data_IF_181456381887
#
_entry.id   IF_181456381887
#
_cell.length_a   1.000
_cell.length_b   1.000
_cell.length_c   1.000
_cell.angle_alpha   90.00
_cell.angle_beta   90.00
_cell.angle_gamma   90.00
#
_symmetry.space_group_name_H-M   'P 1'
#
loop_
_entity.id
_entity.type
_entity.pdbx_description
1 polymer ?
#
# COMPACT_ATOMS: atom_id res chain seq x y z
N UNK A 1 -7.41 -23.23 18.90
CA UNK A 1 -7.38 -23.86 20.12
C UNK A 1 -6.12 -23.82 21.01
N UNK A 2 -4.88 -24.15 19.82
CA UNK A 2 -3.79 -23.78 20.56
C UNK A 2 -3.37 -22.16 20.58
N UNK A 3 -3.80 -21.16 20.19
CA UNK A 3 -3.25 -19.69 20.13
C UNK A 3 -4.44 -19.10 21.75
N UNK A 4 -4.98 -19.50 21.75
CA UNK A 4 -5.94 -18.68 23.12
C UNK A 4 -5.16 -19.49 24.40
N UNK A 5 -4.99 -20.96 24.58
CA UNK A 5 -3.95 -21.60 25.30
C UNK A 5 -2.65 -20.52 25.46
N UNK A 6 -2.33 -20.05 24.34
CA UNK A 6 -0.64 -19.59 24.93
C UNK A 6 -1.19 -18.48 25.15
N UNK A 7 -1.78 -17.51 24.43
CA UNK A 7 -2.52 -16.02 25.45
C UNK A 7 -2.50 -15.98 26.77
N UNK A 8 -3.34 -17.34 27.10
CA UNK A 8 -3.83 -17.83 28.49
C UNK A 8 -2.36 -17.65 29.99
N UNK A 9 -1.37 -18.51 29.08
CA UNK A 9 -0.36 -18.82 29.67
C UNK A 9 0.94 -17.64 29.54
N UNK A 10 1.06 -17.18 28.57
CA UNK A 10 1.98 -16.33 28.39
C UNK A 10 1.69 -14.66 29.48
N UNK A 11 0.16 -14.16 29.36
CA UNK A 11 -0.22 -13.06 30.17
C UNK A 11 0.33 -13.55 31.61
N UNK A 12 -0.15 -13.99 32.59
CA UNK A 12 0.12 -14.62 33.55
C UNK A 12 1.42 -14.40 33.89
N UNK A 13 2.53 -15.06 33.06
CA UNK A 13 3.71 -15.29 33.15
C UNK A 13 4.60 -13.61 32.79
N UNK A 14 3.94 -13.07 32.13
CA UNK A 14 4.59 -11.10 32.23
C UNK A 14 4.18 -10.83 33.20
N UNK A 15 2.95 -11.03 33.94
CA UNK A 15 2.36 -10.15 35.40
C UNK A 15 3.41 -10.57 36.37
N UNK A 16 3.54 -11.87 36.26
CA UNK A 16 4.56 -12.43 37.74
C UNK A 16 5.82 -12.18 37.27
N UNK A 17 6.35 -12.23 36.20
CA UNK A 17 8.07 -12.58 36.18
C UNK A 17 8.68 -10.82 35.54
N UNK A 18 8.07 -10.33 34.67
CA UNK A 18 8.65 -9.69 33.73
C UNK A 18 8.29 -8.07 33.99
N UNK A 19 6.93 -7.66 34.72
CA UNK A 19 6.68 -6.27 35.01
C UNK A 19 6.87 -6.44 36.46
N UNK A 20 7.07 -5.07 36.92
CA UNK A 20 7.93 -4.66 38.23
C UNK A 20 6.48 -4.37 39.20
N UNK A 21 6.66 -4.35 40.27
CA UNK A 21 5.33 -4.68 41.35
C UNK A 21 4.12 -3.59 41.02
N UNK A 22 4.70 -2.34 41.05
CA UNK A 22 4.00 -1.20 40.48
C UNK A 22 3.07 -0.94 39.46
N UNK A 23 3.71 -1.78 38.29
CA UNK A 23 3.32 -1.65 36.75
C UNK A 23 2.12 -2.76 37.06
N UNK A 24 2.54 -4.14 37.67
CA UNK A 24 1.43 -5.44 37.90
C UNK A 24 0.86 -4.79 38.29
N UNK A 25 0.52 -3.72 39.85
CA UNK A 25 -0.60 -3.33 40.92
C UNK A 25 -1.70 -2.42 39.64
N UNK A 26 -0.82 -1.64 39.07
CA UNK A 26 -1.68 -0.82 38.28
C UNK A 26 -2.32 -1.47 36.95
N UNK A 27 -1.66 -2.80 36.39
CA UNK A 27 -2.43 -3.69 35.43
C UNK A 27 -3.99 -4.26 36.17
N UNK A 28 -3.33 -4.79 37.83
CA UNK A 28 -4.03 -5.70 38.14
C UNK A 28 -5.36 -4.62 38.35
N UNK A 29 -5.41 -3.71 38.58
CA UNK A 29 -6.56 -2.71 39.29
C UNK A 29 -7.18 -1.95 38.56
N UNK A 30 -6.64 -2.03 36.79
CA UNK A 30 -7.21 -1.46 35.55
C UNK A 30 -7.04 -0.52 35.74
N UNK A 31 -6.09 0.47 36.10
CA UNK A 31 -5.52 1.79 35.91
C UNK A 31 -4.85 1.87 34.46
N UNK A 32 -4.07 0.62 33.84
CA UNK A 32 -2.91 0.79 32.97
C UNK A 32 -3.55 -0.39 32.24
N UNK A 33 -3.40 -0.61 30.78
CA UNK A 33 -3.50 -1.35 30.18
C UNK A 33 -2.30 -1.96 29.09
N UNK A 34 -1.93 -2.98 28.94
CA UNK A 34 -0.66 -3.48 28.34
C UNK A 34 -1.55 -4.45 26.80
N UNK A 35 -1.65 -3.44 25.64
CA UNK A 35 -2.01 -4.29 24.46
C UNK A 35 -1.09 -4.91 24.45
N UNK A 36 -1.72 -6.70 23.75
CA UNK A 36 -0.82 -7.46 23.24
C UNK A 36 0.12 -7.99 24.57
N UNK A 37 -0.37 -8.31 25.64
CA UNK A 37 0.67 -8.56 26.81
C UNK A 37 1.39 -10.19 26.70
N UNK A 38 1.00 -10.84 26.03
CA UNK A 38 1.52 -12.17 26.13
C UNK A 38 2.70 -12.25 24.89
N UNK A 39 2.67 -11.08 24.38
CA UNK A 39 3.68 -11.29 23.04
C UNK A 39 5.50 -9.87 23.42
N UNK A 40 5.08 -9.24 24.91
CA UNK A 40 5.80 -8.48 25.49
C UNK A 40 7.06 -8.65 26.17
N UNK A 41 7.23 -10.40 26.46
CA UNK A 41 8.27 -11.21 26.55
C UNK A 41 9.75 -11.35 24.68
N UNK A 42 8.54 -11.25 24.05
CA UNK A 42 9.39 -10.91 22.98
C UNK A 42 9.68 -10.09 22.24
N UNK A 43 9.23 -9.10 22.80
CA UNK A 43 9.48 -7.63 22.42
C UNK A 43 9.33 -7.92 20.52
N UNK A 44 8.39 -8.26 20.32
CA UNK A 44 7.60 -8.21 19.09
C UNK A 44 6.79 -6.85 18.83
N UNK A 45 7.22 -6.51 17.86
CA UNK A 45 6.26 -5.21 17.32
C UNK A 45 4.66 -5.67 17.16
N UNK A 46 4.06 -4.21 17.86
CA UNK A 46 2.45 -5.19 17.53
C UNK A 46 2.25 -3.78 16.60
N UNK A 47 0.93 -3.89 15.80
CA UNK A 47 0.26 -2.62 14.99
C UNK A 47 1.25 -1.89 14.21
N UNK A 48 2.12 -1.88 12.93
CA UNK A 48 2.96 -1.26 12.07
C UNK A 48 2.08 -0.11 11.14
N UNK A 49 2.79 1.09 11.22
CA UNK A 49 2.22 2.16 10.36
C UNK A 49 3.75 1.83 8.65
N UNK A 50 3.21 2.16 7.79
CA UNK A 50 4.58 2.16 7.03
C UNK A 50 4.54 3.02 6.41
N UNK A 51 5.72 3.98 6.88
CA UNK A 51 6.40 5.44 6.34
C UNK A 51 6.73 5.00 4.93
N UNK A 52 5.91 4.64 3.82
CA UNK A 52 5.67 4.24 1.87
C UNK A 52 6.53 5.36 1.57
N UNK A 53 6.55 7.08 1.93
CA UNK A 53 7.46 7.73 1.52
C UNK A 53 8.62 7.63 1.07
N UNK A 54 9.06 7.03 2.41
CA UNK A 54 11.28 6.78 2.64
C UNK A 54 10.88 5.65 2.37
N UNK A 55 10.13 3.88 2.07
CA UNK A 55 10.43 3.19 1.53
C UNK A 55 10.63 3.24 -0.41
N UNK A 56 9.74 3.80 -0.28
CA UNK A 56 9.39 4.41 -1.98
C UNK A 56 10.81 5.16 -2.86
N UNK A 57 11.30 6.32 -2.17
CA UNK A 57 12.49 7.34 -2.17
C UNK A 57 13.78 6.45 -2.00
N UNK A 58 13.75 5.48 -1.23
CA UNK A 58 14.98 5.35 -0.92
C UNK A 58 15.08 3.97 -0.81
N UNK A 59 14.43 3.08 -1.42
CA UNK A 59 14.56 1.58 -1.28
C UNK A 59 14.35 1.14 0.07
N UNK A 60 14.75 -0.25 0.38
CA UNK A 60 14.47 -1.24 1.96
C UNK A 60 15.37 -2.33 1.63
N UNK A 61 15.87 -2.50 2.66
CA UNK A 61 16.59 -4.13 2.79
C UNK A 61 15.67 -4.86 3.71
N UNK A 62 15.46 -6.15 3.11
CA UNK A 62 14.48 -6.98 3.79
C UNK A 62 15.27 -8.27 4.25
N UNK A 63 16.44 -8.47 4.62
CA UNK A 63 17.23 -9.33 4.93
C UNK A 63 18.28 -10.03 4.29
N UNK A 64 17.47 -10.56 2.91
CA UNK A 64 18.26 -10.80 1.66
C UNK A 64 18.23 -9.77 0.71
N UNK A 65 19.27 -9.04 0.14
CA UNK A 65 18.76 -7.97 -1.16
C UNK A 65 18.10 -6.84 -0.54
N UNK A 66 18.23 -5.85 -1.33
CA UNK A 66 18.21 -4.51 -1.17
C UNK A 66 17.05 -4.28 -2.68
N UNK A 67 15.91 -3.53 -2.12
CA UNK A 67 14.90 -3.04 -3.63
C UNK A 67 15.59 -1.57 -3.46
N UNK A 68 15.68 -1.32 -4.65
CA UNK A 68 15.83 0.21 -5.45
C UNK A 68 14.76 1.05 -4.99
N UNK A 69 15.02 2.27 -4.87
CA UNK A 69 14.26 3.38 -5.29
C UNK A 69 12.91 2.78 -6.69
N UNK A 70 11.41 3.41 -6.25
CA UNK A 70 10.59 3.42 -7.24
C UNK A 70 10.65 4.55 -8.42
N UNK A 71 10.42 4.07 -9.35
CA UNK A 71 10.50 5.13 -10.63
C UNK A 71 9.06 5.07 -11.39
N UNK A 72 8.02 4.14 -10.86
CA UNK A 72 7.10 3.76 -12.01
C UNK A 72 5.77 3.18 -10.33
N UNK A 73 4.53 3.24 -11.00
CA UNK A 73 3.34 3.05 -10.54
C UNK A 73 3.53 1.54 -10.29
N UNK A 74 3.47 0.78 -11.18
CA UNK A 74 4.09 -0.84 -10.67
C UNK A 74 4.92 -1.03 -9.83
N UNK A 75 5.94 -0.89 -9.89
CA UNK A 75 7.39 -0.54 -9.21
C UNK A 75 6.69 -0.23 -7.44
N UNK A 76 6.23 0.59 -7.47
CA UNK A 76 5.38 1.20 -5.87
C UNK A 76 4.56 0.52 -5.80
N UNK A 77 3.82 0.00 -6.61
CA UNK A 77 2.79 -0.87 -5.60
C UNK A 77 3.47 -2.04 -5.40
N UNK A 78 4.09 -3.01 -6.09
CA UNK A 78 4.89 -3.85 -5.66
C UNK A 78 5.89 -3.61 -4.46
N UNK A 79 6.78 -2.49 -4.43
CA UNK A 79 7.41 -2.33 -3.07
C UNK A 79 6.81 -2.18 -1.96
N UNK A 80 5.18 -2.03 -2.00
CA UNK A 80 4.01 -1.65 -1.45
C UNK A 80 3.67 -3.14 -0.64
N UNK A 81 4.12 -4.27 -1.40
CA UNK A 81 2.92 -5.21 -1.04
C UNK A 81 4.58 -6.08 -0.25
N UNK A 82 5.57 -5.77 -0.98
CA UNK A 82 6.51 -6.64 -0.45
C UNK A 82 6.79 -5.95 1.15
N UNK A 83 6.51 -4.63 1.23
CA UNK A 83 6.73 -4.21 2.58
C UNK A 83 6.08 -4.39 3.84
N UNK A 84 4.99 -4.93 3.21
CA UNK A 84 4.00 -5.71 4.09
C UNK A 84 3.92 -6.92 4.42
N UNK A 85 4.39 -7.45 3.21
CA UNK A 85 4.46 -9.24 3.83
C UNK A 85 5.74 -9.37 4.26
N UNK A 86 6.80 -8.94 4.14
CA UNK A 86 8.31 -8.95 4.52
C UNK A 86 7.93 -8.45 6.20
N UNK A 87 7.26 -7.23 6.54
CA UNK A 87 7.06 -7.04 7.95
C UNK A 87 6.28 -8.01 8.94
N UNK A 88 5.41 -8.55 7.94
CA UNK A 88 4.22 -9.06 8.68
C UNK A 88 5.43 -10.40 9.39
N UNK A 89 6.54 -11.35 8.95
CA UNK A 89 6.90 -11.87 10.01
C UNK A 89 8.28 -11.61 10.79
N UNK A 90 7.93 -10.52 10.82
CA UNK A 90 8.73 -10.06 11.88
C UNK A 90 8.20 -8.81 13.21
N UNK A 91 6.65 -9.19 13.36
CA UNK A 91 5.42 -8.41 13.80
C UNK A 91 4.29 -9.06 14.45
N UNK A 92 3.28 -8.93 15.06
CA UNK A 92 2.28 -9.43 15.16
C UNK A 92 1.10 -8.32 15.13
N UNK A 93 -0.24 -8.39 15.10
CA UNK A 93 -1.24 -7.59 14.49
C UNK A 93 -1.35 -7.13 13.21
N UNK A 94 -1.94 -6.04 13.26
CA UNK A 94 -2.04 -5.21 11.79
C UNK A 94 -1.29 -4.20 10.97
N UNK A 95 -0.89 -4.33 9.97
CA UNK A 95 -0.06 -3.55 9.25
C UNK A 95 -0.99 -2.13 8.24
N UNK A 96 -0.86 -0.72 8.61
CA UNK A 96 -1.15 0.38 7.59
C UNK A 96 -0.40 1.25 7.06
N UNK A 97 -0.75 1.39 6.01
CA UNK A 97 -0.27 2.42 4.86
C UNK A 97 -1.45 3.75 5.09
N UNK A 98 -0.70 4.84 5.70
CA UNK A 98 -1.96 5.75 6.61
C UNK A 98 -2.27 7.01 5.45
N UNK A 99 -1.78 6.86 4.54
CA UNK A 99 -1.87 8.18 3.15
C UNK A 99 -1.55 7.47 1.36
N UNK A 100 -2.11 6.13 1.17
CA UNK A 100 -1.83 5.67 0.54
C UNK A 100 -1.79 6.35 -1.07
N UNK A 101 -2.86 7.13 -1.23
CA UNK A 101 -3.13 8.01 -2.33
C UNK A 101 -1.87 8.84 -2.58
N UNK A 102 -1.59 9.69 -1.46
CA UNK A 102 -0.72 10.56 -1.13
C UNK A 102 0.69 9.89 -1.79
N UNK A 103 1.18 8.80 -1.06
CA UNK A 103 2.69 8.58 -1.53
C UNK A 103 2.67 7.44 -2.61
N UNK A 104 1.54 7.33 -3.69
CA UNK A 104 1.53 6.62 -4.76
C UNK A 104 1.64 7.84 -5.84
N UNK A 105 0.68 8.85 -5.57
CA UNK A 105 0.41 9.76 -6.99
C UNK A 105 2.20 10.69 -7.58
N UNK A 106 3.37 10.56 -6.59
CA UNK A 106 3.95 10.61 -7.75
C UNK A 106 4.69 9.91 -8.75
N UNK A 107 4.33 8.20 -8.34
CA UNK A 107 4.40 7.37 -9.09
C UNK A 107 3.86 7.45 -10.84
N UNK A 108 2.51 7.86 -10.49
CA UNK A 108 1.47 8.06 -11.06
C UNK A 108 2.46 9.03 -12.54
N UNK A 109 2.30 10.60 -11.77
CA UNK A 109 3.06 11.11 -12.78
C UNK A 109 4.21 11.06 -13.51
N UNK A 110 5.47 9.98 -12.60
CA UNK A 110 6.94 9.40 -13.63
C UNK A 110 6.28 8.85 -14.48
N UNK A 111 5.07 7.46 -14.61
CA UNK A 111 4.78 7.08 -15.79
C UNK A 111 4.41 7.78 -16.51
N UNK A 112 3.24 8.67 -16.37
CA UNK A 112 2.84 9.78 -17.06
C UNK A 112 3.72 10.35 -18.20
N UNK A 113 4.73 10.79 -17.27
CA UNK A 113 6.09 11.15 -18.21
C UNK A 113 7.03 10.15 -19.21
N UNK A 114 7.07 9.10 -18.65
CA UNK A 114 7.11 7.86 -19.34
C UNK A 114 6.59 7.47 -20.65
N UNK A 115 5.17 7.81 -20.02
CA UNK A 115 4.52 7.21 -21.68
C UNK A 115 4.81 8.51 -22.65
N UNK A 116 5.00 9.84 -22.52
CA UNK A 116 4.68 10.93 -22.67
C UNK A 116 6.23 10.96 -23.58
N UNK A 117 7.30 10.42 -22.64
CA UNK A 117 8.71 9.96 -23.46
C UNK A 117 9.09 9.07 -24.55
N UNK A 118 7.78 7.98 -24.47
CA UNK A 118 7.89 7.07 -25.27
C UNK A 118 7.49 7.62 -26.42
N UNK A 119 6.31 8.12 -26.43
CA UNK A 119 5.69 8.87 -27.38
C UNK A 119 6.46 9.81 -28.39
N UNK A 120 7.16 10.47 -27.71
CA UNK A 120 8.25 11.44 -28.38
C UNK A 120 9.37 10.48 -29.62
N UNK A 121 9.61 8.95 -29.03
CA UNK A 121 10.77 8.42 -29.54
C UNK A 121 10.18 7.66 -30.70
N UNK A 122 8.66 7.79 -30.14
CA UNK A 122 8.28 7.16 -31.44
C UNK A 122 7.41 8.07 -32.57
N UNK A 123 7.34 9.32 -32.16
CA UNK A 123 6.91 10.56 -33.33
C UNK A 123 7.82 11.13 -33.96
N UNK A 124 9.07 11.45 -33.31
CA UNK A 124 10.34 12.07 -33.36
C UNK A 124 8.89 14.08 -33.03
N UNK A 125 7.86 13.58 -32.10
CA UNK A 125 8.06 15.21 -31.94
C UNK A 125 8.63 15.37 -30.43
N UNK A 126 8.76 16.75 -30.29
CA UNK A 126 9.21 17.50 -29.12
C UNK A 126 7.77 17.65 -28.15
N UNK A 127 7.96 16.46 -27.19
CA UNK A 127 6.64 16.93 -26.10
C UNK A 127 6.94 17.10 -24.65
N UNK A 128 8.36 17.18 -24.78
CA UNK A 128 8.36 18.24 -23.19
C UNK A 128 7.80 19.24 -22.77
N UNK A 129 7.03 19.92 -22.78
CA UNK A 129 6.28 20.48 -22.50
C UNK A 129 4.48 20.09 -21.59
N UNK A 130 4.69 18.68 -22.22
CA UNK A 130 3.55 17.83 -21.53
C UNK A 130 3.87 17.45 -20.01
N UNK A 131 5.66 17.09 -19.87
CA UNK A 131 6.15 16.35 -18.40
C UNK A 131 5.40 17.32 -17.65
N UNK A 132 5.36 18.65 -17.14
CA UNK A 132 5.01 19.17 -16.26
C UNK A 132 3.17 19.76 -16.65
N UNK A 133 2.78 19.63 -17.46
CA UNK A 133 1.41 20.39 -18.22
C UNK A 133 0.88 19.75 -16.58
N UNK A 134 -0.10 20.60 -16.22
CA UNK A 134 -1.64 19.88 -15.26
C UNK A 134 -2.12 19.69 -16.14
N UNK A 135 -2.82 18.30 -15.06
CA UNK A 135 -3.82 17.36 -15.75
C UNK A 135 -4.84 17.26 -15.05
N UNK A 136 -5.81 17.31 -15.17
CA UNK A 136 -7.21 17.57 -14.69
C UNK A 136 -7.57 16.83 -14.08
N UNK A 137 -7.92 15.50 -15.06
CA UNK A 137 -7.71 14.30 -14.39
C UNK A 137 -6.87 12.98 -15.10
N UNK A 138 -6.98 12.38 -14.50
CA UNK A 138 -6.57 10.78 -15.30
C UNK A 138 -7.55 9.51 -15.58
N UNK A 139 -8.05 10.33 -16.68
CA UNK A 139 -9.38 9.84 -16.85
C UNK A 139 -9.03 9.45 -18.65
N UNK A 140 -9.31 7.67 -18.82
CA UNK A 140 -9.63 7.46 -19.81
C UNK A 140 -10.53 7.30 -21.02
N UNK A 141 -10.11 7.52 -22.33
CA UNK A 141 -11.24 8.52 -23.28
C UNK A 141 -11.08 8.01 -24.71
N UNK A 142 -11.75 7.80 -25.71
CA UNK A 142 -11.76 7.39 -26.53
C UNK A 142 -11.05 8.21 -27.43
N UNK A 143 -9.74 8.08 -28.15
CA UNK A 143 -8.72 8.82 -29.00
C UNK A 143 -9.38 9.15 -30.50
N UNK A 144 -10.72 8.77 -30.76
CA UNK A 144 -11.78 9.18 -31.73
C UNK A 144 -12.45 10.71 -32.05
N UNK A 145 -11.88 11.38 -33.12
CA UNK A 145 -12.11 13.11 -33.23
C UNK A 145 -10.85 14.22 -32.38
N UNK A 146 -10.13 13.45 -32.10
CA UNK A 146 -8.77 13.97 -31.19
C UNK A 146 -7.65 14.07 -32.03
N UNK A 147 -6.61 14.91 -32.23
CA UNK A 147 -5.85 15.05 -33.55
C UNK A 147 -4.53 15.72 -32.95
N UNK A 148 -3.56 15.73 -33.49
CA UNK A 148 -2.23 16.37 -33.06
C UNK A 148 -1.79 16.35 -31.64
N UNK A 149 -1.47 16.86 -31.09
CA UNK A 149 -0.86 16.75 -29.43
C UNK A 149 -2.10 16.44 -28.74
N UNK A 150 -3.27 16.59 -28.54
CA UNK A 150 -4.35 16.28 -27.85
C UNK A 150 -4.69 15.06 -27.88
N UNK A 151 -4.63 14.12 -28.92
CA UNK A 151 -4.51 12.99 -29.17
C UNK A 151 -3.30 12.32 -28.65
N UNK A 152 -2.00 12.66 -28.86
CA UNK A 152 -0.63 12.22 -27.93
C UNK A 152 -1.40 12.45 -26.41
N UNK A 153 -1.55 13.30 -25.70
CA UNK A 153 -1.50 13.80 -24.18
C UNK A 153 -2.42 12.78 -23.92
N UNK A 154 -3.94 12.66 -24.56
CA UNK A 154 -4.82 11.52 -24.20
C UNK A 154 -4.64 10.36 -24.39
N UNK A 155 -3.55 9.79 -25.39
CA UNK A 155 -2.82 8.13 -25.19
C UNK A 155 -2.65 8.03 -24.17
N UNK A 156 -1.76 9.34 -24.06
CA UNK A 156 -0.15 9.03 -22.55
C UNK A 156 -1.20 8.93 -21.25
N UNK A 157 -2.07 9.91 -21.24
CA UNK A 157 -2.87 9.58 -20.34
C UNK A 157 -3.96 8.50 -19.72
N UNK A 158 -4.34 7.65 -21.28
CA UNK A 158 -4.96 6.58 -21.42
C UNK A 158 -4.02 5.42 -20.70
N UNK A 159 -2.76 5.16 -21.29
CA UNK A 159 -1.88 4.50 -21.16
C UNK A 159 -1.28 4.67 -19.56
N UNK A 160 -1.38 5.79 -18.82
CA UNK A 160 -1.03 6.04 -17.39
C UNK A 160 -1.99 5.66 -16.55
N UNK A 161 -3.51 5.39 -16.97
CA UNK A 161 -5.04 4.46 -16.62
C UNK A 161 -4.48 3.46 -16.34
N UNK A 162 -4.43 2.96 -17.71
CA UNK A 162 -4.26 1.40 -17.74
C UNK A 162 -3.33 0.92 -16.75
N UNK A 163 -2.01 1.28 -16.79
CA UNK A 163 -0.47 1.08 -15.98
C UNK A 163 -1.29 1.35 -14.34
N UNK A 164 -2.21 2.22 -13.96
CA UNK A 164 -2.16 2.33 -12.11
C UNK A 164 -3.56 1.47 -12.15
N UNK A 165 -5.02 1.09 -13.07
CA UNK A 165 -5.09 0.11 -12.96
C UNK A 165 -4.49 -1.23 -12.49
N UNK A 166 -3.44 -1.53 -13.22
CA UNK A 166 -3.11 -3.12 -13.13
C UNK A 166 -2.04 -2.98 -12.26
N UNK A 167 -1.29 -2.20 -11.79
CA UNK A 167 -0.61 -1.87 -10.56
C UNK A 167 -1.68 -2.23 -9.22
N UNK A 168 -2.85 -1.72 -9.08
CA UNK A 168 -3.94 -1.80 -8.02
C UNK A 168 -4.40 -2.99 -7.96
N UNK A 169 -4.57 -3.80 -9.11
CA UNK A 169 -5.25 -5.29 -9.48
C UNK A 169 -4.27 -6.28 -9.01
N UNK A 170 -3.00 -5.83 -9.35
CA UNK A 170 -1.89 -6.72 -8.80
C UNK A 170 -1.91 -6.37 -7.09
N UNK A 171 -1.63 -5.58 -6.86
CA UNK A 171 -1.74 -5.18 -5.26
C UNK A 171 -3.03 -5.89 -4.28
N UNK A 172 -4.35 -5.71 -5.24
CA UNK A 172 -5.32 -6.31 -4.50
C UNK A 172 -4.83 -7.70 -4.51
N UNK A 173 -4.77 -8.15 -5.68
CA UNK A 173 -4.22 -9.74 -5.74
C UNK A 173 -3.42 -10.64 -4.77
N UNK A 174 -2.11 -9.60 -4.70
CA UNK A 174 -0.74 -10.33 -3.97
C UNK A 174 -1.52 -10.30 -2.32
N UNK A 175 -2.13 -9.03 -2.00
CA UNK A 175 -2.43 -8.78 -0.94
C UNK A 175 -3.63 -9.84 -0.09
N UNK A 176 -4.36 -10.77 -1.40
CA UNK A 176 -5.53 -11.55 -0.46
C UNK A 176 -4.90 -13.16 -0.97
N UNK A 177 -3.49 -13.67 -1.68
CA UNK A 177 -3.08 -14.44 -1.98
C UNK A 177 -1.70 -15.47 -1.94
N UNK A 178 -1.05 -14.03 -1.12
CA UNK A 178 0.26 -14.33 -0.79
C UNK A 178 -0.04 -14.39 0.58
N UNK A 179 0.51 -15.86 1.16
CA UNK A 179 0.42 -16.02 2.70
C UNK A 179 1.84 -16.18 2.92
N UNK A 180 2.60 -14.75 3.35
CA UNK A 180 3.64 -14.52 3.68
C UNK A 180 3.80 -14.69 5.84
N UNK A 181 2.35 -14.99 6.50
CA UNK A 181 2.19 -15.47 7.79
C UNK A 181 2.50 -16.65 7.84
N UNK A 182 2.94 -17.13 9.04
CA UNK A 182 2.68 -18.21 10.09
C UNK A 182 1.42 -19.04 9.81
N UNK A 183 1.24 -20.10 9.49
CA UNK A 183 -0.16 -20.90 9.37
C UNK A 183 -0.96 -20.68 8.31
N UNK A 184 -0.55 -20.10 6.97
CA UNK A 184 -1.21 -19.81 5.82
C UNK A 184 -2.44 -18.60 6.17
N UNK A 185 -1.64 -17.53 6.80
CA UNK A 185 -2.57 -16.24 6.86
C UNK A 185 -1.70 -15.47 6.12
N UNK A 186 -2.80 -14.64 5.33
CA UNK A 186 -2.42 -13.99 4.36
C UNK A 186 -2.24 -12.40 5.32
N UNK A 187 -2.01 -11.07 4.93
CA UNK A 187 -1.14 -9.93 5.90
C UNK A 187 -2.61 -9.51 6.08
N UNK A 188 -2.57 -9.38 7.53
CA UNK A 188 -3.78 -8.36 8.09
C UNK A 188 -3.35 -6.79 7.74
N UNK A 189 -4.25 -5.92 6.99
CA UNK A 189 -3.30 -5.02 6.38
C UNK A 189 -4.36 -3.68 6.23
N UNK A 190 -4.37 -2.86 6.31
CA UNK A 190 -5.24 -1.31 6.12
C UNK A 190 -4.49 -0.33 5.15
N UNK A 191 -4.94 0.21 4.24
CA UNK A 191 -4.61 1.14 3.51
C UNK A 191 -5.54 2.69 3.89
N UNK A 192 -4.90 3.76 4.40
CA UNK A 192 -5.56 4.94 4.35
C UNK A 192 -5.59 5.83 2.99
N UNK A 193 -6.59 6.80 2.47
CA UNK A 193 -6.79 7.84 1.23
C UNK A 193 -8.06 8.56 1.66
N UNK A 194 -7.92 9.34 0.59
CA UNK A 194 -8.71 10.16 0.52
C UNK A 194 -8.54 11.79 1.14
N UNK A 195 -7.30 11.80 1.41
CA UNK A 195 -6.45 13.16 1.35
C UNK A 195 -5.63 14.02 0.45
N UNK A 196 -5.05 13.40 -0.12
CA UNK A 196 -4.86 13.79 -1.90
C UNK A 196 -6.10 14.27 -2.19
N UNK A 197 -5.87 15.13 -2.87
CA UNK A 197 -6.98 16.29 -3.84
C UNK A 197 -6.29 16.48 -5.35
N UNK A 198 -4.85 16.09 -5.61
CA UNK A 198 -4.47 15.73 -6.82
C UNK A 198 -5.02 15.10 -8.01
N UNK A 199 -4.23 15.31 -9.31
CA UNK A 199 -5.06 14.37 -10.02
C UNK A 199 -5.09 13.21 -10.46
N UNK A 200 -3.59 12.94 -9.80
CA UNK A 200 -2.73 11.58 -9.42
C UNK A 200 -3.26 10.73 -8.78
N UNK A 201 -3.90 11.31 -7.55
CA UNK A 201 -4.14 10.92 -6.33
C UNK A 201 -5.33 10.29 -6.17
N UNK A 202 -6.39 11.51 -7.38
CA UNK A 202 -7.40 10.54 -7.52
C UNK A 202 -7.64 9.62 -8.46
N UNK A 203 -7.07 9.60 -9.39
CA UNK A 203 -6.66 8.14 -10.34
C UNK A 203 -6.09 6.80 -9.18
N UNK A 204 -5.09 6.83 -8.49
CA UNK A 204 -5.07 5.80 -7.37
C UNK A 204 -6.55 5.53 -6.62
N UNK A 205 -7.24 6.13 -6.04
CA UNK A 205 -8.09 6.13 -5.31
C UNK A 205 -9.15 5.31 -6.33
N UNK A 206 -9.30 5.85 -7.67
CA UNK A 206 -10.57 5.07 -8.24
C UNK A 206 -10.43 3.84 -9.12
N UNK A 207 -8.20 3.66 -9.09
CA UNK A 207 -8.22 2.67 -9.44
C UNK A 207 -8.23 1.47 -8.56
N UNK A 208 -7.83 1.68 -7.19
CA UNK A 208 -8.06 0.78 -6.18
C UNK A 208 -9.00 0.29 -5.87
N UNK A 209 -10.68 1.59 -6.07
CA UNK A 209 -11.69 1.32 -5.64
C UNK A 209 -12.63 -0.09 -6.62
N UNK A 210 -11.95 0.10 -8.13
CA UNK A 210 -12.35 -0.55 -9.05
C UNK A 210 -11.95 -1.71 -9.33
N UNK A 211 -10.90 -2.19 -8.53
CA UNK A 211 -9.84 -3.53 -8.87
C UNK A 211 -10.14 -3.97 -7.17
N UNK A 212 -10.93 -3.26 -6.47
CA UNK A 212 -11.44 -4.29 -5.01
C UNK A 212 -12.77 -4.64 -5.03
N UNK A 213 -14.04 -3.72 -6.08
CA UNK A 213 -15.13 -3.97 -6.50
C UNK A 213 -15.05 -5.06 -7.79
N UNK A 214 -14.18 -5.70 -8.56
CA UNK A 214 -13.89 -6.28 -9.25
C UNK A 214 -13.53 -7.68 -8.46
N UNK A 215 -12.75 -7.75 -7.47
CA UNK A 215 -13.01 -8.54 -6.36
C UNK A 215 -11.13 -9.36 -7.11
N UNK A 216 -11.10 -11.00 -6.71
CA UNK A 216 -9.42 -11.54 -6.85
C UNK A 216 -9.69 -12.58 -7.86
N UNK A 217 -11.06 -12.27 -8.50
CA UNK A 217 -11.60 -13.67 -9.45
C UNK A 217 -12.09 -14.52 -9.72
N UNK A 218 -12.83 -15.10 -10.02
CA UNK A 218 -13.92 -16.23 -10.17
C UNK A 218 -15.28 -16.12 -8.92
N UNK A 219 -15.35 -14.53 -8.94
CA UNK A 219 -16.64 -13.93 -7.89
C UNK A 219 -16.34 -13.84 -6.24
N UNK A 220 -14.58 -14.11 -6.20
CA UNK A 220 -14.44 -13.99 -5.16
C UNK A 220 -14.38 -12.47 -4.36
N UNK A 221 -14.95 -12.12 -3.58
CA UNK A 221 -14.27 -10.98 -3.04
C UNK A 221 -13.00 -10.69 -2.47
N UNK A 222 -12.45 -9.77 -2.42
CA UNK A 222 -11.52 -9.09 -2.14
C UNK A 222 -11.07 -8.49 -0.54
N UNK A 223 -10.58 -9.08 0.90
CA UNK A 223 -10.39 -9.34 1.89
C UNK A 223 -9.53 -7.85 2.46
N UNK A 224 -8.49 -7.96 1.81
CA UNK A 224 -7.45 -7.16 2.11
C UNK A 224 -7.08 -6.01 1.12
N UNK A 225 -6.53 -5.35 1.56
CA UNK A 225 -6.49 -4.74 2.55
C UNK A 225 -7.82 -3.71 2.59
N UNK A 226 -7.64 -3.66 4.25
CA UNK A 226 -9.69 -3.30 4.76
C UNK A 226 -8.76 -1.54 4.33
N UNK A 227 -10.10 -0.63 3.85
CA UNK A 227 -10.36 0.36 3.17
C UNK A 227 -10.67 1.62 4.19
N UNK A 228 -9.91 2.79 4.24
CA UNK A 228 -10.35 3.24 5.16
C UNK A 228 -10.33 5.13 4.44
N UNK A 229 -11.34 5.12 3.88
CA UNK A 229 -11.57 6.87 3.44
C UNK A 229 -11.90 7.96 4.47
N UNK A 230 -11.01 9.11 4.07
CA UNK A 230 -10.31 10.07 5.02
C UNK A 230 -11.58 11.22 3.96
N UNK A 231 -12.76 11.63 4.39
CA UNK A 231 -13.16 12.69 4.21
C UNK A 231 -12.62 14.11 4.83
N UNK A 232 -12.38 14.92 3.73
CA UNK A 232 -11.69 16.17 3.91
C UNK A 232 -13.34 17.43 4.03
#
# INVERSE_FOLDING_TARGET
SSAASDVYKRQPFVDDYLLSEDVRDAVMHNYIHIHDKDYYPTKSLTCVQHPLDVILNHGFTAGHGSSRPAKRIETAAVLACISLETCQNEMHGGQAIPAFDFYLAPYVRMSYQEEVKNLEKLTGEDLSNLYDAPIDDYIEKPLDGLQGRERLEQHAINKTVNRVHQAMEAFIHNMNTIHSRGGNQVVFSSINYGTDTSAEGRCIMREILQSTYQGVGNGETAIFPIQIWKKK
#
